data_IF_507257525572
#
_entry.id   IF_507257525572
#
_cell.length_a   1.000
_cell.length_b   1.000
_cell.length_c   1.000
_cell.angle_alpha   90.00
_cell.angle_beta   90.00
_cell.angle_gamma   90.00
#
_symmetry.space_group_name_H-M   'P 1'
#
loop_
_entity.id
_entity.type
_entity.pdbx_description
1 polymer ?
#
# COMPACT_ATOMS: atom_id res chain seq x y z
N UNK A 1 -17.93 9.91 15.98
CA UNK A 1 -17.79 9.41 14.46
C UNK A 1 -16.18 8.78 13.95
N UNK A 2 -16.21 7.83 13.38
CA UNK A 2 -14.87 7.57 12.98
C UNK A 2 -14.42 8.14 11.47
N UNK A 3 -13.29 8.75 11.96
CA UNK A 3 -12.41 9.61 11.10
C UNK A 3 -11.56 8.38 10.07
N UNK A 4 -11.57 8.47 8.40
CA UNK A 4 -10.53 7.67 8.33
C UNK A 4 -9.45 8.86 7.49
N UNK A 5 -8.47 9.17 7.03
CA UNK A 5 -7.66 9.10 6.01
C UNK A 5 -7.24 7.88 5.58
N UNK A 6 -7.94 7.80 3.85
CA UNK A 6 -7.84 6.95 2.91
C UNK A 6 -6.73 6.97 2.20
N UNK A 7 -5.59 8.25 2.63
CA UNK A 7 -4.38 8.42 1.37
C UNK A 7 -3.42 9.19 1.82
N UNK A 8 -2.46 7.89 3.15
CA UNK A 8 -0.89 8.84 3.50
C UNK A 8 -0.09 8.27 2.90
N UNK A 9 1.06 9.03 3.01
CA UNK A 9 2.33 8.49 2.89
C UNK A 9 2.90 8.30 4.51
N UNK A 10 4.17 7.74 4.16
CA UNK A 10 5.48 8.00 5.27
C UNK A 10 6.27 7.27 5.24
N UNK A 11 7.78 7.64 4.94
CA UNK A 11 8.79 6.89 4.74
C UNK A 11 9.87 7.23 5.31
N UNK A 12 11.04 6.71 4.68
CA UNK A 12 12.50 6.83 5.37
C UNK A 12 13.52 7.32 4.32
N UNK A 13 12.85 8.23 3.11
CA UNK A 13 13.27 8.90 2.36
C UNK A 13 13.12 10.15 1.39
N UNK A 14 11.54 9.91 1.54
CA UNK A 14 10.82 10.65 0.34
C UNK A 14 9.89 11.58 1.26
N UNK A 15 9.53 11.04 2.34
CA UNK A 15 8.13 11.20 3.36
C UNK A 15 9.04 11.77 4.62
N UNK A 16 8.64 12.25 5.70
CA UNK A 16 8.38 12.04 6.83
C UNK A 16 8.13 10.48 7.61
N UNK A 17 8.69 10.56 8.50
CA UNK A 17 8.24 9.70 9.50
C UNK A 17 6.95 9.48 10.03
N UNK A 18 6.56 8.17 10.09
CA UNK A 18 5.16 7.84 10.50
C UNK A 18 4.49 8.80 12.03
N UNK A 19 5.70 9.04 12.92
CA UNK A 19 5.49 9.76 13.98
C UNK A 19 4.93 11.01 13.47
N UNK A 20 5.35 11.55 12.42
CA UNK A 20 4.82 13.30 12.16
C UNK A 20 3.38 13.28 11.57
N UNK A 21 3.00 12.11 10.78
CA UNK A 21 1.72 11.66 10.94
C UNK A 21 0.59 11.25 11.87
N UNK A 22 0.87 10.94 12.51
CA UNK A 22 0.49 10.57 14.44
C UNK A 22 0.28 11.67 14.89
N UNK A 23 1.27 12.90 14.86
CA UNK A 23 0.95 13.66 15.80
C UNK A 23 0.12 14.65 14.92
N UNK A 24 -0.37 14.76 13.07
CA UNK A 24 -1.24 15.54 12.38
C UNK A 24 -2.82 14.80 13.19
N UNK A 25 -2.58 13.32 12.95
CA UNK A 25 -3.89 12.69 13.10
C UNK A 25 -4.41 12.77 14.38
N UNK A 26 -3.86 13.18 15.54
CA UNK A 26 -4.31 13.48 16.75
C UNK A 26 -4.74 14.85 17.33
N UNK A 27 -3.85 16.08 15.97
CA UNK A 27 -4.62 17.34 16.62
C UNK A 27 -5.63 17.60 15.37
N UNK A 28 -5.45 16.88 14.63
CA UNK A 28 -6.89 17.01 13.97
C UNK A 28 -8.10 15.36 13.33
N UNK A 29 -7.86 15.14 14.48
CA UNK A 29 -9.22 14.09 15.10
C UNK A 29 -9.77 12.71 14.22
N UNK A 30 -8.26 12.81 13.72
CA UNK A 30 -8.42 11.38 12.64
C UNK A 30 -7.64 9.86 13.47
N UNK A 31 -8.71 9.25 13.27
CA UNK A 31 -8.66 8.13 14.08
C UNK A 31 -7.77 6.88 13.84
N UNK A 32 -7.75 6.55 12.13
CA UNK A 32 -7.00 5.98 11.03
C UNK A 32 -6.55 6.05 9.95
N UNK A 33 -5.13 6.20 9.36
CA UNK A 33 -4.95 6.06 8.10
C UNK A 33 -4.44 5.26 7.25
N UNK A 34 -4.81 5.30 6.03
CA UNK A 34 -4.35 4.13 5.17
C UNK A 34 -3.06 4.53 4.76
N UNK A 35 -1.69 3.80 4.81
CA UNK A 35 -0.59 4.13 3.98
C UNK A 35 -0.46 3.53 3.03
N UNK A 36 -0.59 4.32 2.07
CA UNK A 36 0.01 3.76 0.41
C UNK A 36 1.52 4.00 -0.35
N UNK A 37 1.83 2.60 -0.27
CA UNK A 37 3.31 2.75 -0.98
C UNK A 37 3.71 3.94 -2.01
N UNK A 38 4.67 4.85 -1.69
CA UNK A 38 4.73 5.52 -2.46
C UNK A 38 5.84 5.28 -3.61
N UNK A 39 6.06 6.37 -4.66
CA UNK A 39 6.43 6.10 -6.32
C UNK A 39 5.19 5.70 -6.99
N UNK A 40 5.50 5.41 -8.63
CA UNK A 40 4.41 5.50 -9.03
C UNK A 40 4.33 3.64 -9.47
N UNK A 41 2.85 3.16 -9.61
CA UNK A 41 3.42 1.80 -9.82
C UNK A 41 4.01 1.24 -10.38
N UNK A 42 4.72 1.83 -11.67
CA UNK A 42 5.25 1.65 -12.77
C UNK A 42 6.76 1.81 -12.78
N UNK A 43 6.96 2.22 -11.80
CA UNK A 43 8.31 2.75 -11.38
C UNK A 43 9.27 2.93 -9.62
N UNK A 44 8.35 2.75 -8.64
CA UNK A 44 8.08 2.83 -7.38
C UNK A 44 9.05 1.89 -6.48
N UNK A 45 9.03 2.18 -5.22
CA UNK A 45 9.78 1.26 -4.48
C UNK A 45 8.75 0.27 -4.10
N UNK A 46 9.43 -1.16 -4.39
CA UNK A 46 8.64 -2.32 -3.77
C UNK A 46 8.83 -2.86 -2.72
N UNK A 47 9.60 -2.25 -2.02
CA UNK A 47 10.20 -2.46 -0.73
C UNK A 47 8.99 -1.50 0.64
N UNK A 48 8.17 -2.55 0.90
CA UNK A 48 6.72 -1.89 2.21
C UNK A 48 7.59 -2.17 3.29
N UNK A 49 8.65 -2.43 3.61
CA UNK A 49 9.37 -3.55 5.07
C UNK A 49 8.96 -2.30 6.02
N UNK A 50 9.18 -0.51 5.88
CA UNK A 50 8.96 0.39 6.49
C UNK A 50 7.23 0.25 7.31
N UNK A 51 6.45 0.52 5.74
CA UNK A 51 5.27 0.46 6.43
C UNK A 51 4.48 -0.27 7.15
N UNK A 52 5.13 -2.29 6.69
CA UNK A 52 4.57 -3.07 7.70
C UNK A 52 5.16 -3.15 9.28
N UNK A 53 6.16 -2.23 9.21
CA UNK A 53 6.89 -2.28 10.81
C UNK A 53 6.01 -0.87 11.38
N UNK A 54 5.78 0.30 10.27
CA UNK A 54 4.39 1.08 11.13
C UNK A 54 3.26 0.31 12.16
N UNK A 55 2.41 -0.48 10.85
CA UNK A 55 1.23 -0.97 11.36
C UNK A 55 1.65 -2.05 12.57
N UNK A 56 2.83 -2.59 12.96
CA UNK A 56 3.62 -3.19 13.92
C UNK A 56 3.49 -2.43 15.11
N UNK A 57 3.99 -1.38 14.73
CA UNK A 57 4.31 -0.13 15.97
C UNK A 57 2.82 0.39 16.06
N UNK A 58 2.37 0.79 15.37
CA UNK A 58 0.85 1.05 16.34
C UNK A 58 -0.27 0.79 15.97
N UNK A 59 -0.35 -0.72 16.42
CA UNK A 59 -1.59 -1.59 16.22
C UNK A 59 -2.87 -1.13 16.07
N UNK A 60 -3.67 -0.91 15.05
CA UNK A 60 -4.92 -0.74 14.73
C UNK A 60 -4.74 0.92 14.27
N UNK A 61 -3.73 1.89 14.44
CA UNK A 61 -3.83 2.82 13.85
C UNK A 61 -3.56 2.78 11.95
N UNK A 62 -2.99 2.23 11.96
CA UNK A 62 -2.75 2.45 9.91
C UNK A 62 -3.20 0.59 9.30
N UNK A 63 -3.14 0.76 8.29
CA UNK A 63 -4.09 -0.20 7.47
C UNK A 63 -2.47 -0.08 6.26
N UNK A 64 -2.25 -0.98 4.73
CA UNK A 64 -1.24 -0.41 4.13
C UNK A 64 -2.41 -1.04 3.12
N UNK A 65 -1.52 -0.08 1.75
CA UNK A 65 -1.99 -0.04 0.03
C UNK A 65 -0.80 -0.08 -0.19
N UNK A 66 -0.35 -2.22 -0.62
CA UNK A 66 1.00 -1.96 -1.71
C UNK A 66 1.17 -1.52 -3.21
N UNK A 67 2.16 -1.46 -3.45
CA UNK A 67 2.23 -1.29 -5.25
C UNK A 67 3.26 -2.84 -5.90
N UNK A 68 2.94 -3.60 -6.47
CA UNK A 68 3.98 -4.37 -7.18
C UNK A 68 4.15 -4.48 -9.01
N UNK A 69 4.95 -4.32 -9.01
CA UNK A 69 5.70 -4.75 -10.53
C UNK A 69 4.81 -5.27 -11.12
N UNK A 70 3.75 -4.91 -12.44
CA UNK A 70 2.94 -5.48 -13.20
C UNK A 70 3.76 -6.26 -14.25
N UNK A 71 4.85 -5.91 -14.46
CA UNK A 71 5.46 -6.46 -15.78
C UNK A 71 6.03 -7.66 -15.59
N UNK A 72 6.68 -7.89 -14.17
CA UNK A 72 7.14 -9.27 -13.69
C UNK A 72 6.10 -9.96 -13.73
N UNK A 73 6.65 -11.44 -13.73
CA UNK A 73 5.86 -12.81 -14.31
C UNK A 73 5.48 -13.30 -13.04
N UNK A 74 6.02 -13.06 -11.68
CA UNK A 74 5.54 -13.25 -10.57
C UNK A 74 4.85 -11.80 -9.89
N UNK A 75 4.54 -11.08 -10.32
CA UNK A 75 3.71 -9.80 -9.68
C UNK A 75 2.20 -10.48 -9.03
N UNK A 76 1.56 -11.29 -9.72
CA UNK A 76 0.54 -12.42 -9.09
C UNK A 76 1.05 -12.58 -7.66
N UNK A 77 1.96 -13.71 -8.01
CA UNK A 77 2.14 -14.40 -5.97
C UNK A 77 2.98 -13.20 -5.41
N UNK A 78 3.10 -11.92 -5.88
CA UNK A 78 3.49 -10.69 -5.16
C UNK A 78 2.56 -10.19 -4.34
N UNK A 79 1.42 -10.15 -5.06
CA UNK A 79 0.43 -9.68 -4.58
C UNK A 79 -0.69 -10.18 -3.42
N UNK A 80 -0.54 -11.94 -3.86
CA UNK A 80 -0.87 -12.71 -2.81
C UNK A 80 -0.29 -12.98 -1.43
N UNK A 81 1.42 -12.85 -1.64
CA UNK A 81 2.63 -12.88 -0.23
C UNK A 81 2.06 -11.21 0.23
N UNK A 82 2.00 -10.10 -0.51
CA UNK A 82 1.53 -8.47 0.39
C UNK A 82 -0.25 -9.16 1.23
N UNK A 83 -0.71 -9.77 0.46
CA UNK A 83 -2.39 -9.67 0.99
C UNK A 83 -2.10 -10.98 2.87
N UNK A 84 -1.52 -11.50 2.70
CA UNK A 84 -0.97 -12.65 3.47
C UNK A 84 -0.16 -11.87 4.81
N UNK A 85 0.50 -10.71 4.35
CA UNK A 85 1.31 -9.87 5.39
C UNK A 85 0.05 -9.21 5.87
N UNK A 86 -0.77 -9.11 5.38
CA UNK A 86 -1.93 -7.90 6.00
C UNK A 86 -2.21 -6.27 5.20
N UNK A 87 -1.66 -6.50 3.60
CA UNK A 87 -1.96 -5.58 2.70
C UNK A 87 -3.53 -5.84 2.61
N UNK A 88 -4.33 -4.72 2.77
CA UNK A 88 -5.81 -4.62 2.54
C UNK A 88 -5.77 -4.27 0.99
N UNK A 89 -5.09 -3.53 0.34
CA UNK A 89 -5.46 -2.96 -1.02
C UNK A 89 -3.98 -3.01 -2.14
N UNK A 90 -3.96 -3.33 -3.37
CA UNK A 90 -3.16 -2.60 -4.15
C UNK A 90 -3.68 -1.75 -4.96
N UNK A 91 -2.53 -0.47 -5.40
CA UNK A 91 -2.49 0.84 -5.68
C UNK A 91 -2.83 0.59 -7.60
N UNK A 92 -2.70 0.16 -8.35
CA UNK A 92 -2.60 0.30 -9.73
C UNK A 92 -2.77 1.05 -10.42
N UNK A 93 -2.47 1.76 -11.94
CA UNK A 93 -2.88 3.14 -12.69
C UNK A 93 -3.50 2.05 -13.23
N UNK A 94 -4.82 3.05 -14.18
CA UNK A 94 -5.75 2.55 -15.04
C UNK A 94 -4.81 1.39 -16.41
N UNK A 95 -3.95 2.18 -16.91
CA UNK A 95 -3.17 1.43 -17.70
C UNK A 95 -2.47 0.81 -17.48
N UNK A 96 -2.69 0.32 -16.08
CA UNK A 96 -1.99 -0.72 -15.66
C UNK A 96 -2.26 -2.55 -16.30
N UNK A 97 -1.60 -3.48 -16.68
CA UNK A 97 -1.47 -4.69 -17.61
C UNK A 97 -0.54 -6.02 -16.69
N UNK A 98 -0.86 -7.14 -16.89
CA UNK A 98 0.12 -7.96 -16.70
C UNK A 98 0.95 -8.79 -17.81
N UNK A 99 1.88 -9.31 -17.75
CA UNK A 99 3.03 -9.70 -19.02
C UNK A 99 1.59 -11.04 -19.43
N UNK A 100 1.88 -11.56 -20.47
CA UNK A 100 1.52 -12.33 -21.20
C UNK A 100 -0.09 -12.38 -22.12
N UNK A 101 -0.61 -13.62 -22.14
CA UNK A 101 -2.12 -13.42 -23.04
C UNK A 101 -3.38 -12.63 -21.89
N UNK A 102 -3.45 -13.25 -21.03
CA UNK A 102 -4.39 -12.24 -19.76
C UNK A 102 -3.70 -10.80 -19.41
N UNK A 103 -3.69 -9.81 -20.36
CA UNK A 103 -3.59 -8.67 -20.16
C UNK A 103 -4.20 -8.06 -18.74
N UNK A 104 -5.27 -8.28 -18.23
CA UNK A 104 -6.23 -7.91 -17.35
C UNK A 104 -5.47 -9.37 -15.67
N UNK A 105 -4.72 -9.56 -15.88
CA UNK A 105 -4.78 -10.69 -14.82
C UNK A 105 -4.41 -10.89 -13.62
N UNK A 106 -4.15 -9.12 -13.63
CA UNK A 106 -3.78 -8.44 -12.41
C UNK A 106 -4.43 -7.85 -11.11
N UNK A 107 -5.85 -7.45 -12.53
CA UNK A 107 -7.04 -6.70 -12.29
C UNK A 107 -7.76 -7.70 -11.64
N UNK A 108 -7.81 -9.06 -12.15
CA UNK A 108 -8.56 -10.03 -11.96
C UNK A 108 -7.96 -11.24 -10.17
N UNK A 109 -7.01 -11.06 -9.91
CA UNK A 109 -6.21 -11.36 -9.20
C UNK A 109 -6.17 -10.76 -7.43
N UNK A 110 -6.81 -9.13 -7.94
CA UNK A 110 -6.74 -7.66 -6.71
C UNK A 110 -8.12 -8.02 -6.97
N UNK A 111 -9.13 -8.39 -7.94
CA UNK A 111 -10.87 -8.30 -7.19
C UNK A 111 -11.18 -9.60 -6.37
N UNK A 112 -10.31 -10.49 -6.55
CA UNK A 112 -10.18 -11.68 -5.85
C UNK A 112 -10.23 -11.93 -4.50
N UNK A 113 -8.88 -10.80 -4.07
CA UNK A 113 -8.06 -10.88 -2.88
C UNK A 113 -8.48 -10.15 -1.82
#
# INVERSE_FOLDING_TARGET
MTVVDTHTHAGVNWFEPVEMLLYQMTLNQVDHAVLIQHGRPEYGTYDHSYLYECVERFPGKFNIVVIVDSDKKDSLRKLEEHKEKGAVGVRLTATTRSPGPDQFAIWRKAAEL
#
